data_IF_441728050392
#
_entry.id   IF_441728050392
#
_cell.length_a   1.000
_cell.length_b   1.000
_cell.length_c   1.000
_cell.angle_alpha   90.00
_cell.angle_beta   90.00
_cell.angle_gamma   90.00
#
_symmetry.space_group_name_H-M   'P 1'
#
loop_
_entity.id
_entity.type
_entity.pdbx_description
1 polymer ?
#
# COMPACT_ATOMS: atom_id res chain seq x y z
N UNK A 1 -11.74 -93.57 15.27
CA UNK A 1 -12.41 -93.09 15.87
C UNK A 1 -11.56 -92.06 16.80
N UNK A 2 -12.41 -90.47 16.70
CA UNK A 2 -12.78 -90.03 17.55
C UNK A 2 -11.49 -88.96 17.59
N UNK A 3 -10.80 -87.97 18.17
CA UNK A 3 -11.64 -86.68 17.34
C UNK A 3 -10.84 -85.27 17.46
N UNK A 4 -11.22 -84.87 17.62
CA UNK A 4 -11.14 -82.67 17.43
C UNK A 4 -9.85 -82.52 18.47
N UNK A 5 -8.66 -81.87 18.04
CA UNK A 5 -8.18 -80.49 18.83
C UNK A 5 -7.81 -79.33 18.07
N UNK A 6 -8.43 -78.67 18.57
CA UNK A 6 -7.88 -76.81 18.32
C UNK A 6 -6.70 -76.11 17.81
N UNK A 7 -7.00 -75.53 16.83
CA UNK A 7 -5.90 -74.62 16.16
C UNK A 7 -6.58 -72.81 16.40
N UNK A 8 -6.49 -72.11 17.06
CA UNK A 8 -6.52 -70.98 17.25
C UNK A 8 -5.79 -69.93 16.27
N UNK A 9 -6.25 -68.94 16.46
CA UNK A 9 -6.10 -67.97 15.61
C UNK A 9 -6.32 -67.54 14.52
N UNK A 10 -7.27 -66.15 13.90
CA UNK A 10 -6.66 -64.92 14.36
C UNK A 10 -7.96 -63.87 14.19
N UNK A 11 -8.02 -63.40 15.17
CA UNK A 11 -8.93 -61.83 15.05
C UNK A 11 -8.45 -61.18 13.58
N UNK A 12 -9.43 -60.70 13.05
CA UNK A 12 -9.37 -59.43 12.20
C UNK A 12 -10.63 -59.21 11.84
N UNK A 13 -10.47 -57.85 12.49
CA UNK A 13 -12.06 -56.36 12.18
C UNK A 13 -11.78 -56.05 11.20
N UNK A 14 -13.32 -55.84 10.88
CA UNK A 14 -13.53 -55.37 9.36
C UNK A 14 -13.11 -53.94 9.90
N UNK A 15 -12.09 -53.87 9.10
CA UNK A 15 -11.46 -52.39 8.80
C UNK A 15 -12.30 -50.86 8.81
N UNK A 16 -11.88 -50.63 9.86
CA UNK A 16 -12.50 -49.07 10.06
C UNK A 16 -11.05 -48.18 9.40
N UNK A 17 -10.86 -48.39 8.27
CA UNK A 17 -10.04 -47.61 7.41
C UNK A 17 -10.84 -46.38 6.09
N UNK A 18 -10.78 -45.59 6.36
CA UNK A 18 -11.34 -44.45 5.67
C UNK A 18 -12.08 -44.01 4.55
N UNK A 19 -12.78 -43.50 5.66
CA UNK A 19 -13.90 -41.87 4.95
C UNK A 19 -12.99 -40.71 4.72
N UNK A 20 -12.53 -41.09 3.47
CA UNK A 20 -11.43 -39.95 2.63
C UNK A 20 -12.75 -39.30 2.41
N UNK A 21 -13.47 -38.37 3.27
CA UNK A 21 -14.10 -36.57 2.91
C UNK A 21 -13.17 -36.23 1.62
N UNK A 22 -13.00 -36.39 0.46
CA UNK A 22 -12.88 -35.57 -0.21
C UNK A 22 -13.18 -34.22 0.32
N UNK A 23 -12.64 -33.16 0.58
CA UNK A 23 -13.00 -31.80 1.07
C UNK A 23 -12.30 -31.26 -0.17
N UNK A 24 -13.69 -31.11 -1.32
CA UNK A 24 -13.87 -30.29 -2.61
C UNK A 24 -14.07 -28.84 -1.63
N UNK A 25 -13.05 -27.87 -1.21
CA UNK A 25 -13.10 -26.75 -1.70
C UNK A 25 -13.90 -25.75 -2.78
N UNK A 26 -15.04 -26.05 -2.06
CA UNK A 26 -16.62 -24.99 -3.58
C UNK A 26 -16.22 -23.56 -3.34
N UNK A 27 -15.03 -23.31 -4.61
CA UNK A 27 -14.40 -22.29 -4.72
C UNK A 27 -16.51 -22.05 -5.47
N UNK A 28 -16.61 -21.01 -5.01
CA UNK A 28 -18.33 -20.71 -5.46
C UNK A 28 -18.01 -20.76 -7.50
N UNK A 29 -19.12 -21.18 -7.79
CA UNK A 29 -18.79 -21.35 -8.97
C UNK A 29 -19.09 -20.33 -9.86
N UNK A 30 -19.40 -19.22 -9.52
CA UNK A 30 -19.78 -17.97 -10.08
C UNK A 30 -18.22 -17.03 -10.27
N UNK A 31 -17.17 -17.81 -9.05
CA UNK A 31 -16.13 -17.02 -9.77
C UNK A 31 -15.10 -17.77 -10.77
N UNK A 32 -15.62 -18.53 -10.93
CA UNK A 32 -15.08 -19.41 -11.84
C UNK A 32 -15.24 -19.04 -13.60
N UNK A 33 -16.52 -18.84 -13.85
CA UNK A 33 -17.53 -17.89 -15.13
C UNK A 33 -16.92 -16.53 -15.20
N UNK A 34 -16.39 -15.44 -14.28
CA UNK A 34 -16.09 -14.45 -14.28
C UNK A 34 -14.74 -14.06 -14.52
N UNK A 35 -13.65 -15.10 -14.49
CA UNK A 35 -12.64 -14.52 -14.78
C UNK A 35 -12.23 -15.89 -16.07
N UNK A 36 -13.53 -16.70 -16.66
CA UNK A 36 -13.51 -17.46 -18.01
C UNK A 36 -13.82 -16.53 -19.21
N UNK A 37 -14.11 -15.18 -18.71
CA UNK A 37 -14.56 -14.71 -20.28
C UNK A 37 -13.68 -13.51 -20.32
N UNK A 38 -13.21 -13.08 -21.71
CA UNK A 38 -12.47 -12.18 -21.97
C UNK A 38 -12.37 -10.79 -21.09
N UNK A 39 -13.44 -10.59 -20.72
CA UNK A 39 -13.62 -9.51 -19.59
C UNK A 39 -13.09 -9.70 -18.29
N UNK A 40 -12.53 -10.84 -17.83
CA UNK A 40 -12.22 -10.87 -16.49
C UNK A 40 -10.70 -10.98 -16.40
N UNK A 41 -10.27 -11.44 -17.86
CA UNK A 41 -8.64 -11.17 -18.06
C UNK A 41 -8.46 -9.80 -17.87
N UNK A 42 -9.16 -8.47 -18.81
CA UNK A 42 -9.16 -6.98 -18.82
C UNK A 42 -9.27 -6.44 -17.27
N UNK A 43 -10.12 -7.07 -16.84
CA UNK A 43 -10.58 -6.69 -15.33
C UNK A 43 -9.41 -6.98 -14.65
N UNK A 44 -8.51 -8.19 -14.66
CA UNK A 44 -7.57 -8.50 -13.67
C UNK A 44 -6.02 -7.85 -13.96
N UNK A 45 -6.17 -7.47 -15.39
CA UNK A 45 -4.72 -6.38 -15.97
C UNK A 45 -4.92 -5.20 -15.32
N UNK A 46 -6.15 -4.95 -14.97
CA UNK A 46 -6.56 -3.45 -15.51
C UNK A 46 -6.50 -3.14 -12.91
N UNK A 47 -6.87 -4.12 -12.48
CA UNK A 47 -6.80 -4.66 -10.79
C UNK A 47 -5.57 -3.86 -10.73
N UNK A 48 -4.07 -5.34 -11.32
CA UNK A 48 -3.00 -5.42 -11.22
C UNK A 48 -2.40 -3.89 -11.70
N UNK A 49 -3.01 -3.37 -12.37
CA UNK A 49 -1.98 -2.07 -12.88
C UNK A 49 -1.97 -0.78 -11.69
N UNK A 50 -3.78 -1.01 -11.62
CA UNK A 50 -3.86 0.32 -10.02
C UNK A 50 -3.32 -0.37 -8.96
N UNK A 51 -3.30 -1.92 -8.79
CA UNK A 51 -2.44 -2.02 -7.42
C UNK A 51 -1.11 -2.02 -7.38
N UNK A 52 -0.16 -2.21 -8.64
CA UNK A 52 1.19 -1.44 -8.92
C UNK A 52 1.49 -0.46 -8.89
N UNK A 53 0.83 0.81 -9.49
CA UNK A 53 0.66 1.76 -9.36
C UNK A 53 0.26 2.60 -7.90
N UNK A 54 0.01 1.93 -7.19
CA UNK A 54 -0.76 2.59 -5.84
C UNK A 54 -0.50 2.28 -4.98
N UNK A 55 0.29 1.36 -4.92
CA UNK A 55 1.03 0.29 -3.72
C UNK A 55 2.40 0.18 -3.49
N UNK A 56 2.76 -1.04 -5.00
CA UNK A 56 3.89 -1.27 -5.02
C UNK A 56 5.27 -0.27 -5.43
N UNK A 57 4.60 0.48 -6.69
CA UNK A 57 5.71 1.64 -7.10
C UNK A 57 6.42 2.12 -6.04
N UNK A 58 5.91 2.13 -4.89
CA UNK A 58 6.24 2.95 -3.60
C UNK A 58 7.41 2.56 -2.99
N UNK A 59 7.41 0.77 -2.95
CA UNK A 59 8.01 0.01 -2.13
C UNK A 59 9.06 -0.17 -2.63
N UNK A 60 8.68 -0.06 -4.26
CA UNK A 60 10.28 -0.67 -5.16
C UNK A 60 11.00 0.64 -5.16
N UNK A 61 10.66 1.49 -5.63
CA UNK A 61 11.27 2.89 -5.28
C UNK A 61 12.64 2.96 -4.26
N UNK A 62 11.76 2.60 -2.94
CA UNK A 62 12.52 3.07 -1.50
C UNK A 62 13.42 1.76 -2.14
N UNK A 63 14.00 0.29 -2.67
CA UNK A 63 14.72 -0.47 -2.86
C UNK A 63 15.68 0.51 -3.83
N UNK A 64 15.65 1.44 -4.69
CA UNK A 64 16.60 1.89 -5.33
C UNK A 64 16.86 2.73 -4.70
N UNK A 65 16.96 3.25 -3.28
CA UNK A 65 17.81 4.35 -2.40
C UNK A 65 19.08 3.93 -2.18
N UNK A 66 20.15 4.40 -1.65
CA UNK A 66 21.51 4.41 -1.54
C UNK A 66 21.61 3.52 -0.15
N UNK A 67 21.85 3.17 0.00
CA UNK A 67 22.26 1.88 1.69
C UNK A 67 23.04 3.18 2.20
N UNK A 68 22.63 3.79 3.36
CA UNK A 68 22.35 5.18 4.25
C UNK A 68 22.99 4.19 5.76
N UNK A 69 22.79 2.76 5.69
CA UNK A 69 22.33 2.38 7.35
C UNK A 69 24.34 2.47 7.84
N UNK A 70 25.29 2.26 7.62
CA UNK A 70 26.26 2.76 7.61
C UNK A 70 26.27 4.59 8.27
N UNK A 71 25.78 5.60 7.98
CA UNK A 71 25.45 6.83 8.51
C UNK A 71 24.58 6.53 10.09
N UNK A 72 24.55 5.64 10.84
CA UNK A 72 23.98 5.59 12.14
C UNK A 72 24.69 5.46 13.09
N UNK A 73 26.10 6.37 12.60
CA UNK A 73 26.85 7.12 13.39
C UNK A 73 26.43 8.27 14.64
N UNK A 74 27.21 8.36 15.79
CA UNK A 74 26.24 9.42 16.31
C UNK A 74 26.44 10.92 16.13
N UNK A 75 26.90 11.33 15.00
CA UNK A 75 27.38 12.68 14.79
C UNK A 75 27.22 13.04 12.94
N UNK A 76 26.11 12.46 12.36
CA UNK A 76 25.84 12.57 11.16
C UNK A 76 24.14 13.03 11.54
N UNK A 77 24.42 14.52 10.96
CA UNK A 77 22.92 15.38 11.13
C UNK A 77 22.28 14.75 9.42
N UNK A 78 21.25 14.66 9.36
CA UNK A 78 20.42 14.40 8.14
C UNK A 78 19.37 15.39 7.92
N UNK A 79 19.66 15.98 6.77
CA UNK A 79 18.16 17.29 5.87
C UNK A 79 18.04 16.28 4.53
N UNK A 80 16.51 16.48 5.12
CA UNK A 80 15.67 16.20 4.01
C UNK A 80 15.10 17.54 2.87
N UNK A 81 15.82 18.11 1.81
CA UNK A 81 15.33 18.69 0.85
C UNK A 81 13.96 18.10 0.30
N UNK A 82 12.68 19.11 0.67
CA UNK A 82 11.86 19.05 -0.05
C UNK A 82 11.92 20.18 -1.38
N UNK A 83 11.71 19.93 -2.69
CA UNK A 83 11.16 20.67 -3.18
C UNK A 83 10.26 20.73 -4.61
N UNK A 84 9.72 21.75 -4.56
CA UNK A 84 8.35 21.67 -5.67
C UNK A 84 7.03 20.73 -5.35
N UNK A 85 6.59 20.98 -3.76
CA UNK A 85 5.65 19.83 -3.60
C UNK A 85 4.36 20.36 -4.52
N UNK A 86 4.34 21.46 -4.86
CA UNK A 86 3.08 22.31 -5.86
C UNK A 86 1.54 21.73 -5.69
N UNK A 87 1.14 22.19 -4.21
CA UNK A 87 -0.34 21.55 -4.01
C UNK A 87 -1.04 22.57 -4.80
N UNK A 88 -2.04 21.96 -5.52
CA UNK A 88 -2.94 22.19 -6.85
C UNK A 88 -3.80 22.89 -5.64
N UNK A 89 -4.33 24.04 -6.02
CA UNK A 89 -5.19 24.96 -5.50
C UNK A 89 -6.92 24.54 -6.28
N UNK A 90 -7.59 25.51 -5.78
CA UNK A 90 -9.42 25.26 -5.84
C UNK A 90 -9.92 25.84 -7.16
N UNK A 91 -9.28 27.02 -8.25
CA UNK A 91 -9.79 27.84 -8.79
C UNK A 91 -10.24 26.90 -10.21
N UNK A 92 -9.11 26.75 -10.72
CA UNK A 92 -8.64 25.98 -12.15
C UNK A 92 -8.84 24.45 -12.44
N UNK A 93 -9.59 24.14 -11.33
CA UNK A 93 -10.36 22.63 -11.60
C UNK A 93 -11.79 22.32 -11.84
N UNK A 94 -12.06 21.54 -12.55
CA UNK A 94 -13.44 21.76 -13.22
C UNK A 94 -13.88 20.81 -12.61
N UNK A 95 -15.49 19.58 -13.23
CA UNK A 95 -15.65 18.68 -12.68
C UNK A 95 -15.13 17.76 -11.73
N UNK A 96 -14.17 17.22 -11.99
CA UNK A 96 -13.27 16.10 -11.38
C UNK A 96 -11.91 17.14 -10.07
N UNK A 97 -11.65 17.93 -10.23
CA UNK A 97 -10.53 18.76 -9.27
C UNK A 97 -10.54 18.08 -7.72
N UNK A 98 -11.57 18.26 -6.97
CA UNK A 98 -11.74 17.00 -5.76
C UNK A 98 -10.56 15.83 -5.94
N UNK A 99 -11.09 15.03 -7.32
CA UNK A 99 -10.35 13.90 -6.96
C UNK A 99 -8.89 13.66 -7.19
N UNK A 100 -8.90 14.52 -8.37
CA UNK A 100 -7.28 15.41 -9.02
C UNK A 100 -6.31 15.86 -7.52
N UNK A 101 -7.09 16.47 -6.46
CA UNK A 101 -6.45 17.11 -5.53
C UNK A 101 -5.76 16.04 -4.52
N UNK A 102 -7.02 15.19 -4.24
CA UNK A 102 -7.21 14.46 -3.56
C UNK A 102 -6.18 13.22 -3.97
N UNK A 103 -5.61 13.03 -5.25
CA UNK A 103 -4.46 12.01 -5.78
C UNK A 103 -3.43 12.29 -5.76
N UNK A 104 -3.06 14.18 -5.51
CA UNK A 104 -1.97 14.51 -5.92
C UNK A 104 -1.72 14.80 -3.87
N UNK A 105 -2.70 15.07 -3.43
CA UNK A 105 -2.16 14.96 -1.87
C UNK A 105 -1.63 14.05 -1.02
N UNK A 106 -2.20 12.72 -1.43
CA UNK A 106 -1.79 11.46 -1.29
C UNK A 106 -0.72 10.68 -2.13
N UNK A 107 -0.10 11.09 -3.01
CA UNK A 107 0.97 11.00 -4.00
C UNK A 107 2.06 11.69 -2.68
N UNK A 108 1.94 13.00 -2.12
CA UNK A 108 2.85 13.81 -1.88
C UNK A 108 3.18 13.40 -0.06
N UNK A 109 1.99 13.20 0.17
CA UNK A 109 1.91 12.22 1.76
C UNK A 109 2.91 10.67 1.53
N UNK A 110 2.46 10.35 0.44
CA UNK A 110 3.12 8.57 0.90
C UNK A 110 4.49 8.94 0.12
N UNK A 111 4.90 9.60 -0.84
CA UNK A 111 6.47 9.51 -1.10
C UNK A 111 6.98 10.41 -0.65
N UNK A 112 6.94 11.44 0.64
CA UNK A 112 7.19 11.83 1.83
C UNK A 112 7.37 11.03 2.94
N UNK A 113 6.46 10.42 3.34
CA UNK A 113 6.79 9.59 4.23
C UNK A 113 7.36 8.60 3.96
N UNK A 114 8.00 7.72 2.88
CA UNK A 114 8.86 6.93 2.76
C UNK A 114 10.22 7.56 2.79
N UNK A 115 10.61 9.04 1.92
CA UNK A 115 11.71 9.38 2.30
C UNK A 115 11.97 10.00 3.52
N UNK A 116 10.83 10.15 4.02
CA UNK A 116 11.09 10.82 5.92
C UNK A 116 11.69 9.32 6.81
N UNK A 117 10.83 8.24 6.07
CA UNK A 117 11.59 6.83 7.17
C UNK A 117 12.08 6.01 6.35
N UNK A 118 12.76 6.45 5.70
CA UNK A 118 14.19 6.04 4.81
C UNK A 118 15.34 6.98 5.51
N UNK A 119 15.71 8.15 5.43
CA UNK A 119 16.26 9.05 5.79
C UNK A 119 16.42 9.08 6.95
N UNK A 120 15.16 9.11 7.98
CA UNK A 120 14.68 9.90 9.40
C UNK A 120 15.80 11.07 9.54
N UNK A 121 15.46 11.72 9.06
CA UNK A 121 16.04 13.06 9.15
C UNK A 121 15.49 14.04 10.52
N UNK A 122 17.08 15.08 10.70
CA UNK A 122 16.88 16.05 11.95
C UNK A 122 16.59 17.23 11.63
N UNK A 123 16.70 17.69 10.06
CA UNK A 123 16.28 18.52 9.11
C UNK A 123 15.30 18.45 7.81
N UNK A 124 14.33 18.73 7.84
CA UNK A 124 13.32 19.18 6.62
C UNK A 124 13.39 20.09 5.94
N UNK A 125 13.86 20.41 5.03
CA UNK A 125 13.59 22.36 4.61
C UNK A 125 12.82 22.11 3.26
N UNK A 126 11.98 23.05 2.63
CA UNK A 126 10.91 23.47 1.73
C UNK A 126 12.11 23.93 0.82
N UNK A 127 12.19 24.02 -0.46
CA UNK A 127 13.07 25.18 -1.21
C UNK A 127 12.46 25.95 -2.01
N UNK A 128 10.68 25.79 -1.96
CA UNK A 128 9.84 26.74 -2.66
C UNK A 128 8.63 26.13 -3.28
N UNK A 129 7.96 26.71 -4.39
CA UNK A 129 6.79 26.27 -5.27
C UNK A 129 6.22 25.29 -4.63
N UNK A 130 5.38 25.87 -3.41
CA UNK A 130 4.25 25.31 -2.31
C UNK A 130 3.26 25.02 -2.63
N UNK A 131 2.91 26.13 -3.04
CA UNK A 131 1.11 25.83 -3.99
C UNK A 131 1.18 26.62 -5.11
N UNK A 132 0.50 26.04 -6.26
CA UNK A 132 0.45 26.30 -7.32
C UNK A 132 -0.44 27.84 -7.52
N UNK A 133 -1.51 27.82 -6.49
CA UNK A 133 -2.50 29.37 -6.75
C UNK A 133 -1.76 29.83 -5.49
N UNK A 134 -0.81 30.19 -4.68
CA UNK A 134 -0.23 30.46 -3.78
C UNK A 134 -0.73 32.36 -3.65
N UNK A 135 -0.30 32.87 -4.53
CA UNK A 135 0.03 34.27 -5.12
C UNK A 135 -1.84 34.71 -5.37
N UNK A 136 -2.33 33.86 -6.39
CA UNK A 136 -3.65 34.56 -6.11
C UNK A 136 -4.90 33.86 -5.19
N UNK A 137 -4.54 33.51 -4.19
CA UNK A 137 -5.32 32.75 -3.27
C UNK A 137 -6.32 33.90 -2.33
N UNK A 138 -7.22 34.29 -1.97
CA UNK A 138 -7.62 35.30 -0.80
C UNK A 138 -6.95 34.42 0.56
N UNK A 139 -7.36 35.23 1.46
CA UNK A 139 -6.83 34.66 2.90
C UNK A 139 -7.19 33.59 3.22
N UNK A 140 -8.51 33.39 3.12
CA UNK A 140 -8.90 31.62 3.23
C UNK A 140 -8.79 30.62 2.76
N UNK A 141 -8.63 30.48 1.17
CA UNK A 141 -8.07 29.94 0.39
C UNK A 141 -6.33 29.52 1.09
N UNK A 142 -5.83 30.54 0.80
CA UNK A 142 -4.60 30.06 1.46
C UNK A 142 -4.57 29.31 2.94
N UNK A 143 -5.51 29.92 3.87
CA UNK A 143 -5.44 28.75 5.05
C UNK A 143 -5.91 27.27 4.87
N UNK A 144 -6.97 27.14 3.87
CA UNK A 144 -6.95 26.25 3.57
C UNK A 144 -6.17 25.31 3.14
N UNK A 145 -5.27 25.69 2.08
CA UNK A 145 -4.00 24.98 1.61
C UNK A 145 -2.78 24.92 2.26
N UNK A 146 -3.12 25.82 3.30
CA UNK A 146 -2.01 25.33 4.78
C UNK A 146 -2.18 24.43 5.65
N UNK A 147 -3.46 24.26 5.76
CA UNK A 147 -3.77 23.08 6.58
C UNK A 147 -3.77 21.89 5.94
N UNK A 148 -4.33 22.06 4.33
CA UNK A 148 -3.68 20.79 3.61
C UNK A 148 -1.81 20.46 3.83
N UNK A 149 -0.56 21.24 3.46
CA UNK A 149 0.33 21.40 3.55
C UNK A 149 1.08 20.40 4.93
N UNK A 150 0.27 21.04 6.25
CA UNK A 150 0.27 20.72 7.30
C UNK A 150 -0.19 18.83 7.23
N UNK A 151 -1.07 18.62 6.89
CA UNK A 151 -1.81 17.06 6.83
C UNK A 151 -0.55 16.61 5.90
N UNK A 152 0.04 16.96 4.43
CA UNK A 152 0.15 16.01 4.03
C UNK A 152 1.67 15.77 4.61
N UNK A 153 2.60 16.70 4.68
CA UNK A 153 4.07 17.09 5.38
C UNK A 153 3.80 16.44 6.76
N UNK A 154 2.64 16.44 7.36
CA UNK A 154 2.76 16.34 8.90
C UNK A 154 3.60 17.44 10.10
N UNK A 155 3.21 18.69 9.07
CA UNK A 155 4.39 19.49 9.59
C UNK A 155 3.47 20.21 10.84
N UNK A 156 3.64 20.27 12.28
CA UNK A 156 3.67 20.33 13.19
C UNK A 156 4.07 21.58 13.81
N UNK A 157 3.29 23.08 13.62
CA UNK A 157 3.84 24.03 14.43
C UNK A 157 4.19 24.41 16.04
N UNK A 158 4.01 23.22 16.71
CA UNK A 158 4.10 23.14 18.08
C UNK A 158 5.13 22.63 18.09
N UNK A 159 6.38 22.84 17.37
CA UNK A 159 7.78 22.36 18.29
C UNK A 159 8.56 23.82 17.53
N UNK A 160 8.98 24.81 17.96
CA UNK A 160 10.31 25.95 17.88
C UNK A 160 9.76 26.91 18.74
#
# INVERSE_FOLDING_TARGET
>A
MNRLHHQHRTTSSPDLISTRKKIQFHVFPRIKAFLSTRYGLITSVGLFVVFFNEIFIYQYARFCWPNIKHLKTSNVEKLLLVADPQLIGEKDEGLFGMITRRDADRYLSNTFAQAKSYLNPDWTLFLGDIFDEGLSATDDEYKRYYTRFQNIFQYNDKQQ
#
